data_IF_089189503517
#
_entry.id   IF_089189503517
#
_cell.length_a   1.000
_cell.length_b   1.000
_cell.length_c   1.000
_cell.angle_alpha   90.00
_cell.angle_beta   90.00
_cell.angle_gamma   90.00
#
_symmetry.space_group_name_H-M   'P 1'
#
loop_
_entity.id
_entity.type
_entity.pdbx_description
1 polymer ?
#
# COMPACT_ATOMS: atom_id res chain seq x y z
N UNK A 1 3.26 46.65 7.83
CA UNK A 1 3.75 45.53 7.80
C UNK A 1 3.03 44.47 8.74
N UNK A 2 2.19 44.47 9.89
CA UNK A 2 1.76 43.16 10.23
C UNK A 2 0.26 42.62 9.66
N UNK A 3 -0.21 43.38 8.42
CA UNK A 3 -1.26 43.09 7.51
C UNK A 3 -0.97 41.93 6.92
N UNK A 4 0.07 42.07 6.03
CA UNK A 4 0.43 40.93 4.93
C UNK A 4 1.20 39.64 6.05
N UNK A 5 1.73 39.65 7.11
CA UNK A 5 2.27 37.92 7.73
C UNK A 5 0.72 37.51 8.13
N UNK A 6 0.07 38.58 8.35
CA UNK A 6 -1.56 37.70 9.16
C UNK A 6 -2.27 37.20 7.96
N UNK A 7 -2.44 37.61 6.89
CA UNK A 7 -2.89 36.88 5.13
C UNK A 7 -2.28 35.90 4.96
N UNK A 8 -1.12 36.11 4.69
CA UNK A 8 0.18 34.92 4.36
C UNK A 8 0.20 33.94 5.65
N UNK A 9 0.19 34.09 6.56
CA UNK A 9 -0.76 32.94 7.54
C UNK A 9 -1.63 32.00 7.84
N UNK A 10 -2.78 32.82 6.97
CA UNK A 10 -4.53 32.67 6.95
C UNK A 10 -4.27 31.43 5.80
N UNK A 11 -3.63 32.18 5.04
CA UNK A 11 -3.63 31.31 3.63
C UNK A 11 -3.02 30.12 3.59
N UNK A 12 -1.48 29.89 4.25
CA UNK A 12 -1.12 28.39 4.61
C UNK A 12 -1.46 27.96 5.39
N UNK A 13 -2.65 28.12 6.83
CA UNK A 13 -3.17 27.90 7.73
C UNK A 13 -4.80 27.00 6.71
N UNK A 14 -5.27 27.45 5.88
CA UNK A 14 -6.30 27.43 5.25
C UNK A 14 -5.82 26.24 3.92
N UNK A 15 -4.78 26.42 3.59
CA UNK A 15 -3.89 25.53 2.52
C UNK A 15 -3.53 24.23 3.24
N UNK A 16 -2.94 23.97 4.19
CA UNK A 16 -2.66 22.90 5.34
C UNK A 16 -3.98 22.53 5.23
N UNK A 17 -4.77 23.07 5.91
CA UNK A 17 -6.19 22.67 6.28
C UNK A 17 -6.95 21.52 5.56
N UNK A 18 -6.81 22.49 4.02
CA UNK A 18 -7.33 21.56 2.46
C UNK A 18 -6.60 20.41 2.40
N UNK A 19 -5.44 19.96 2.37
CA UNK A 19 -4.74 19.34 2.38
C UNK A 19 -4.52 17.94 2.93
N UNK A 20 -5.01 18.73 4.61
CA UNK A 20 -5.59 17.47 5.75
C UNK A 20 -6.46 16.90 5.15
N UNK A 21 -7.68 17.88 5.00
CA UNK A 21 -8.78 17.05 4.60
C UNK A 21 -9.02 15.92 3.32
N UNK A 22 -8.25 16.43 2.58
CA UNK A 22 -7.86 15.46 1.20
C UNK A 22 -7.29 13.94 1.61
N UNK A 23 -5.70 13.97 2.59
CA UNK A 23 -5.22 13.09 2.87
C UNK A 23 -6.48 11.97 3.76
N UNK A 24 -7.45 12.94 4.57
CA UNK A 24 -8.22 12.22 5.69
C UNK A 24 -9.10 11.66 4.55
N UNK A 25 -9.64 11.85 3.56
CA UNK A 25 -10.57 11.46 2.15
C UNK A 25 -9.87 10.14 1.65
N UNK A 26 -8.73 10.30 0.93
CA UNK A 26 -7.52 9.16 0.90
C UNK A 26 -7.79 7.99 1.94
N UNK A 27 -7.45 8.42 2.80
CA UNK A 27 -7.22 7.42 4.04
C UNK A 27 -8.61 6.99 4.23
N UNK A 28 -9.82 7.23 4.32
CA UNK A 28 -10.79 6.59 4.16
C UNK A 28 -11.19 5.78 2.90
N UNK A 29 -10.41 6.42 1.86
CA UNK A 29 -10.53 4.96 1.16
C UNK A 29 -10.10 4.02 0.80
N UNK A 30 -8.99 4.07 1.31
CA UNK A 30 -8.09 3.10 1.94
C UNK A 30 -8.90 2.14 2.99
N UNK A 31 -9.29 2.62 4.06
CA UNK A 31 -10.18 1.58 4.88
C UNK A 31 -11.30 0.76 4.55
N UNK A 32 -12.00 1.73 3.59
CA UNK A 32 -13.31 1.28 2.95
C UNK A 32 -12.60 0.01 2.12
N UNK A 33 -11.44 0.12 1.28
CA UNK A 33 -11.21 -0.98 0.24
C UNK A 33 -10.89 -2.17 1.35
N UNK A 34 -10.16 -1.68 2.76
CA UNK A 34 -9.75 -2.82 3.32
C UNK A 34 -11.12 -3.55 3.71
N UNK A 35 -11.80 -2.88 4.40
CA UNK A 35 -12.83 -3.53 5.33
C UNK A 35 -13.84 -4.21 4.11
N UNK A 36 -14.04 -3.83 3.06
CA UNK A 36 -14.25 -4.45 1.74
C UNK A 36 -14.21 -5.91 1.69
N UNK A 37 -12.73 -5.69 1.34
CA UNK A 37 -11.72 -6.86 1.48
C UNK A 37 -12.16 -7.39 2.36
N UNK A 38 -11.77 -7.58 3.75
CA UNK A 38 -12.17 -8.26 4.72
C UNK A 38 -14.33 -8.80 5.14
N UNK A 39 -14.94 -8.37 4.67
CA UNK A 39 -16.23 -8.58 4.26
C UNK A 39 -16.43 -9.59 2.99
N UNK A 40 -15.34 -9.29 1.90
CA UNK A 40 -16.02 -10.06 0.89
C UNK A 40 -15.10 -11.75 1.35
N UNK A 41 -13.97 -11.93 1.68
CA UNK A 41 -13.04 -12.76 2.40
C UNK A 41 -13.97 -13.58 3.19
N UNK A 42 -14.40 -13.24 4.07
CA UNK A 42 -15.70 -13.51 5.14
C UNK A 42 -16.81 -14.03 4.35
N UNK A 43 -17.67 -14.17 3.13
CA UNK A 43 -18.46 -14.43 2.49
C UNK A 43 -18.03 -15.20 1.27
N UNK A 44 -16.82 -15.37 0.88
CA UNK A 44 -16.17 -16.22 -0.29
C UNK A 44 -15.71 -17.44 0.62
N UNK A 45 -15.21 -17.23 1.95
CA UNK A 45 -14.65 -18.80 3.06
C UNK A 45 -15.53 -19.50 3.03
N UNK A 46 -17.44 -19.62 2.67
CA UNK A 46 -18.35 -20.19 3.20
C UNK A 46 -18.34 -21.25 1.41
N UNK A 47 -18.30 -20.33 0.33
CA UNK A 47 -18.03 -20.54 -0.81
C UNK A 47 -17.08 -21.84 -1.76
N UNK A 48 -16.01 -21.40 -1.12
CA UNK A 48 -14.85 -21.85 -1.49
C UNK A 48 -14.91 -23.40 -1.51
N UNK A 49 -14.56 -24.35 -2.65
CA UNK A 49 -15.13 -25.26 -3.31
C UNK A 49 -13.36 -26.16 -2.27
N UNK A 50 -13.81 -27.14 -1.25
CA UNK A 50 -12.77 -27.10 -0.21
C UNK A 50 -12.33 -28.70 -0.73
N UNK A 51 -13.64 -29.29 -1.08
CA UNK A 51 -13.62 -31.03 -1.69
C UNK A 51 -12.66 -30.95 -2.96
N UNK A 52 -12.18 -30.03 -3.56
CA UNK A 52 -11.33 -29.80 -4.65
C UNK A 52 -10.13 -29.65 -4.97
N UNK A 53 -9.21 -30.89 -6.01
CA UNK A 53 -7.55 -30.30 -5.30
C UNK A 53 -7.46 -29.05 -6.10
N UNK A 54 -6.34 -28.24 -5.51
CA UNK A 54 -5.48 -27.24 -6.11
C UNK A 54 -5.47 -26.95 -7.51
N UNK A 55 -5.88 -26.52 -8.28
CA UNK A 55 -5.99 -25.86 -9.81
C UNK A 55 -4.26 -26.37 -10.49
N UNK A 56 -4.15 -26.63 -11.59
CA UNK A 56 -2.44 -27.11 -12.30
C UNK A 56 -2.08 -25.83 -12.30
N UNK A 57 -1.21 -25.83 -11.60
CA UNK A 57 -0.03 -24.69 -11.70
C UNK A 57 1.26 -24.89 -12.03
N UNK A 58 1.69 -24.21 -13.25
CA UNK A 58 3.42 -24.55 -13.78
C UNK A 58 4.33 -24.65 -12.30
N UNK A 59 4.09 -23.27 -11.76
CA UNK A 59 5.17 -23.17 -10.34
C UNK A 59 5.54 -23.93 -9.42
N UNK A 60 3.75 -24.69 -9.09
CA UNK A 60 3.53 -25.57 -8.28
C UNK A 60 4.26 -27.12 -8.33
N UNK A 61 4.34 -27.58 -9.74
CA UNK A 61 5.36 -28.66 -10.59
C UNK A 61 6.62 -28.66 -10.74
N UNK A 62 7.35 -27.21 -10.47
CA UNK A 62 8.66 -27.13 -10.39
C UNK A 62 9.34 -27.10 -9.03
N UNK A 63 8.51 -26.00 -8.24
CA UNK A 63 9.01 -25.92 -6.68
C UNK A 63 8.75 -26.75 -5.81
N UNK A 64 8.98 -27.26 -4.82
CA UNK A 64 8.25 -27.92 -3.52
C UNK A 64 7.41 -26.84 -2.52
N UNK A 65 6.40 -27.34 -1.82
CA UNK A 65 5.81 -26.94 -0.97
C UNK A 65 6.68 -26.42 0.26
N UNK A 66 6.94 -25.29 0.54
CA UNK A 66 7.75 -25.07 2.17
C UNK A 66 6.39 -23.77 2.71
N UNK A 67 5.85 -24.51 3.51
CA UNK A 67 4.27 -23.09 4.42
C UNK A 67 5.34 -22.03 5.09
N UNK A 68 6.43 -22.41 5.22
CA UNK A 68 7.82 -21.43 6.54
C UNK A 68 7.69 -20.21 5.68
N UNK A 69 7.48 -20.23 4.39
CA UNK A 69 8.38 -19.23 3.47
C UNK A 69 7.70 -17.98 3.25
N UNK A 70 6.23 -18.38 3.66
CA UNK A 70 5.29 -17.17 3.84
C UNK A 70 5.84 -16.17 5.10
N UNK A 71 6.57 -16.46 5.86
CA UNK A 71 7.19 -15.78 7.16
C UNK A 71 8.40 -14.47 6.37
N UNK A 72 9.04 -15.44 5.55
CA UNK A 72 10.33 -14.38 5.30
C UNK A 72 9.13 -13.01 4.28
N UNK A 73 8.24 -13.56 3.58
CA UNK A 73 7.27 -12.46 2.87
C UNK A 73 6.82 -11.54 3.65
N UNK A 74 6.26 -12.12 4.65
CA UNK A 74 5.92 -11.05 5.43
C UNK A 74 6.75 -10.22 6.32
N UNK A 75 8.33 -10.76 6.85
CA UNK A 75 8.99 -9.65 7.38
C UNK A 75 9.53 -8.99 5.74
N UNK A 76 10.03 -9.18 4.62
CA UNK A 76 10.26 -8.21 4.04
C UNK A 76 9.40 -7.45 3.27
N UNK A 77 7.95 -7.65 3.59
CA UNK A 77 6.67 -6.69 2.72
C UNK A 77 6.54 -5.66 4.22
N UNK A 78 7.07 -6.26 5.63
CA UNK A 78 6.84 -5.23 6.36
C UNK A 78 8.01 -4.57 6.36
N UNK A 79 9.10 -5.07 6.37
CA UNK A 79 10.76 -4.21 5.89
C UNK A 79 10.21 -3.19 4.75
N UNK A 80 9.64 -3.32 3.76
CA UNK A 80 9.38 -2.54 2.51
C UNK A 80 8.22 -1.40 2.62
N UNK A 81 7.20 -1.94 3.76
CA UNK A 81 6.47 -1.05 3.69
C UNK A 81 6.89 0.16 4.85
N UNK A 82 7.20 -0.11 5.98
CA UNK A 82 8.02 0.79 6.98
C UNK A 82 9.05 1.45 5.90
N UNK A 83 9.37 1.15 5.41
CA UNK A 83 10.97 2.12 4.53
C UNK A 83 10.00 3.29 3.92
N UNK A 84 8.89 3.04 3.23
CA UNK A 84 7.98 3.74 2.66
C UNK A 84 7.06 4.54 3.42
N UNK A 85 6.78 4.07 4.00
CA UNK A 85 5.57 5.49 5.52
C UNK A 85 7.33 6.43 5.79
N UNK A 86 8.16 5.82 6.16
CA UNK A 86 9.10 6.49 6.67
C UNK A 86 9.69 7.41 5.46
N UNK A 87 9.76 7.11 4.14
CA UNK A 87 10.09 8.03 3.42
C UNK A 87 8.98 9.29 3.05
N UNK A 88 7.61 8.92 3.29
CA UNK A 88 6.31 9.49 3.33
C UNK A 88 6.65 10.46 4.38
N UNK A 89 6.94 10.06 5.45
CA UNK A 89 6.39 10.80 6.59
C UNK A 89 7.60 12.15 7.23
N UNK A 90 8.76 11.94 6.60
CA UNK A 90 9.91 12.82 6.27
C UNK A 90 10.14 13.65 4.96
N UNK A 91 9.00 13.33 4.50
CA UNK A 91 10.05 13.97 3.17
C UNK A 91 8.75 15.66 3.15
N UNK A 92 9.48 16.14 2.46
CA UNK A 92 9.28 17.82 2.45
C UNK A 92 7.38 18.08 2.33
N UNK A 93 6.86 17.44 1.13
CA UNK A 93 5.93 17.40 0.83
C UNK A 93 4.68 16.15 1.11
N UNK A 94 5.33 15.58 2.73
CA UNK A 94 4.36 14.91 2.73
C UNK A 94 2.62 14.54 3.03
N UNK A 95 2.24 15.60 3.34
CA UNK A 95 0.71 15.34 2.95
C UNK A 95 0.71 15.13 1.68
N UNK A 96 1.08 15.53 0.60
CA UNK A 96 0.89 15.47 -0.72
C UNK A 96 1.42 13.81 -0.96
N UNK A 97 2.14 13.62 -0.98
CA UNK A 97 3.00 11.89 -0.90
C UNK A 97 1.52 10.88 -0.46
N UNK A 98 1.18 11.35 1.11
CA UNK A 98 0.42 10.11 1.74
C UNK A 98 -1.06 9.70 0.74
N UNK A 99 -1.42 11.27 0.78
CA UNK A 99 -2.54 11.08 -0.43
C UNK A 99 -2.91 10.42 -1.43
N UNK A 100 -1.43 10.29 -2.37
CA UNK A 100 -1.47 9.87 -3.63
C UNK A 100 -1.04 8.80 -3.18
N UNK A 101 -0.28 7.92 -2.42
CA UNK A 101 -0.18 6.22 -2.04
C UNK A 101 -1.30 5.87 -1.36
N UNK A 102 -1.68 6.62 -0.39
CA UNK A 102 -3.05 6.33 0.33
C UNK A 102 -4.09 5.76 -1.09
N UNK A 103 -4.45 6.29 -2.14
CA UNK A 103 -5.31 6.81 -2.79
C UNK A 103 -5.14 5.19 -3.73
N UNK A 104 -3.89 5.55 -4.22
CA UNK A 104 -3.28 4.29 -5.09
C UNK A 104 -3.40 2.58 -4.58
N UNK A 105 -3.10 2.63 -3.52
CA UNK A 105 -3.45 1.74 -2.38
C UNK A 105 -5.11 1.15 -2.22
N UNK A 106 -5.47 2.37 -2.09
CA UNK A 106 -7.43 2.07 -1.47
C UNK A 106 -7.76 1.76 -2.85
N UNK A 107 -7.53 2.45 -4.47
CA UNK A 107 -8.31 1.92 -5.64
C UNK A 107 -7.65 0.69 -5.58
N UNK A 108 -6.30 -0.21 -5.44
CA UNK A 108 -6.20 -1.49 -5.81
C UNK A 108 -6.84 -2.59 -4.95
N UNK A 109 -7.08 -2.03 -3.78
CA UNK A 109 -7.75 -2.82 -2.66
C UNK A 109 -9.10 -3.31 -3.06
N UNK A 110 -9.76 -1.92 -3.72
CA UNK A 110 -11.36 -2.07 -4.40
C UNK A 110 -11.63 -2.95 -5.13
N UNK A 111 -10.18 -2.89 -6.15
CA UNK A 111 -10.51 -3.99 -6.80
C UNK A 111 -10.28 -5.21 -7.10
N UNK A 112 -9.30 -5.44 -5.57
CA UNK A 112 -8.97 -6.80 -5.22
C UNK A 112 -10.07 -7.70 -4.86
N UNK A 113 -11.04 -6.41 -4.83
CA UNK A 113 -12.28 -7.24 -3.57
C UNK A 113 -13.48 -7.21 -4.20
N UNK A 114 -13.13 -6.30 -5.54
CA UNK A 114 -14.28 -7.36 -6.44
C UNK A 114 -14.18 -8.22 -7.47
N UNK A 115 -12.74 -8.70 -7.84
CA UNK A 115 -11.89 -10.02 -8.12
C UNK A 115 -12.55 -10.80 -7.52
N UNK A 116 -12.41 -10.91 -6.15
CA UNK A 116 -12.56 -12.25 -5.38
C UNK A 116 -13.84 -12.07 -4.99
N UNK A 117 -14.67 -11.33 -5.09
CA UNK A 117 -16.22 -11.67 -5.45
C UNK A 117 -16.54 -12.08 -6.48
N UNK A 118 -16.07 -11.98 -7.92
CA UNK A 118 -16.87 -12.08 -8.84
C UNK A 118 -16.18 -13.99 -9.13
N UNK A 119 -15.39 -14.24 -8.61
CA UNK A 119 -14.72 -15.58 -8.97
C UNK A 119 -13.85 -16.52 -7.62
N UNK A 120 -14.48 -17.47 -7.97
CA UNK A 120 -13.74 -18.48 -6.26
C UNK A 120 -13.39 -19.66 -6.53
N UNK A 121 -12.14 -19.53 -6.54
CA UNK A 121 -10.87 -20.84 -7.03
C UNK A 121 -10.72 -21.86 -5.56
N UNK A 122 -9.94 -23.01 -5.73
CA UNK A 122 -10.14 -23.70 -4.72
C UNK A 122 -8.37 -23.75 -4.14
N UNK A 123 -8.59 -24.01 -2.69
CA UNK A 123 -6.86 -23.66 -2.52
C UNK A 123 -5.66 -24.61 -2.78
N UNK A 124 -4.66 -23.54 -3.23
CA UNK A 124 -3.73 -24.02 -3.77
C UNK A 124 -2.78 -24.76 -3.11
N UNK A 125 -2.93 -25.00 -1.64
CA UNK A 125 -2.08 -26.47 -0.65
C UNK A 125 -2.95 -27.23 -0.27
N UNK A 126 -3.47 -28.43 -0.28
CA UNK A 126 -4.16 -29.19 0.46
C UNK A 126 -3.85 -29.53 2.71
N UNK A 127 -2.78 -28.95 2.46
CA UNK A 127 -2.08 -28.62 4.06
C UNK A 127 -2.64 -27.13 4.56
N UNK A 128 -3.15 -26.74 3.47
CA UNK A 128 -4.11 -24.99 4.52
C UNK A 128 -4.65 -25.01 5.17
N UNK A 129 -4.80 -24.82 6.53
CA UNK A 129 -5.90 -25.11 7.65
C UNK A 129 -7.12 -23.95 7.12
N UNK A 130 -8.65 -24.78 7.19
CA UNK A 130 -9.60 -23.36 6.81
C UNK A 130 -10.07 -23.86 8.13
N UNK A 131 -11.24 -22.80 8.47
CA UNK A 131 -12.08 -23.10 9.50
C UNK A 131 -13.09 -23.92 8.91
N UNK A 132 -14.04 -24.39 9.94
CA UNK A 132 -15.08 -25.05 9.26
C UNK A 132 -16.31 -24.11 8.53
N UNK A 133 -16.92 -24.16 7.36
CA UNK A 133 -18.06 -23.66 7.17
C UNK A 133 -19.19 -23.27 8.02
N UNK A 134 -19.51 -22.19 8.45
CA UNK A 134 -20.48 -22.17 9.13
C UNK A 134 -21.95 -21.42 8.27
N UNK A 135 -23.20 -21.63 8.72
CA UNK A 135 -24.29 -21.34 7.82
C UNK A 135 -24.14 -19.63 7.56
N UNK A 136 -24.18 -18.87 6.55
CA UNK A 136 -24.08 -17.10 6.37
C UNK A 136 -24.30 -16.23 7.07
N UNK A 137 -24.40 -16.63 8.13
CA UNK A 137 -25.52 -15.66 8.82
C UNK A 137 -24.44 -14.18 9.53
N UNK A 138 -25.54 -13.13 8.84
CA UNK A 138 -24.70 -11.97 9.38
C UNK A 138 -23.61 -11.43 10.57
N UNK A 139 -24.22 -12.33 12.28
CA UNK A 139 -23.57 -12.44 12.78
C UNK A 139 -22.27 -13.24 12.79
N UNK A 140 -22.45 -14.19 12.45
CA UNK A 140 -20.77 -14.55 12.15
C UNK A 140 -19.72 -14.28 11.08
N UNK A 141 -20.05 -13.62 9.73
CA UNK A 141 -19.71 -12.59 8.96
C UNK A 141 -19.03 -10.98 9.91
N UNK A 142 -19.64 -10.82 11.06
CA UNK A 142 -19.56 -9.39 11.63
C UNK A 142 -18.53 -10.26 13.05
N UNK A 143 -18.29 -11.48 12.99
CA UNK A 143 -17.36 -12.00 14.13
C UNK A 143 -16.09 -12.19 13.29
N UNK A 144 -15.88 -12.68 12.44
CA UNK A 144 -14.89 -13.04 11.66
C UNK A 144 -14.23 -11.51 11.27
N UNK A 145 -15.24 -10.86 10.38
CA UNK A 145 -14.61 -9.39 10.19
C UNK A 145 -13.57 -9.08 11.07
N UNK A 146 -14.51 -9.00 12.39
CA UNK A 146 -13.71 -8.24 14.24
C UNK A 146 -12.38 -8.73 14.02
N UNK A 147 -12.43 -10.46 14.31
CA UNK A 147 -11.53 -11.37 14.35
C UNK A 147 -10.18 -11.12 13.72
N UNK A 148 -10.28 -10.82 12.12
CA UNK A 148 -9.52 -10.65 11.19
C UNK A 148 -8.95 -8.80 10.93
N UNK A 149 -9.85 -8.18 11.45
CA UNK A 149 -9.22 -6.89 11.29
C UNK A 149 -8.14 -6.35 12.34
N UNK A 150 -7.89 -7.05 13.34
CA UNK A 150 -6.72 -7.09 13.98
C UNK A 150 -5.23 -7.23 13.38
N UNK A 151 -5.70 -8.14 12.63
CA UNK A 151 -4.30 -8.98 12.35
C UNK A 151 -3.64 -8.31 11.11
N UNK A 152 -4.56 -7.41 10.42
CA UNK A 152 -4.00 -6.61 8.87
C UNK A 152 -3.66 -7.10 8.20
N UNK A 153 -4.56 -8.77 7.95
CA UNK A 153 -4.21 -9.71 7.16
C UNK A 153 -2.57 -10.91 7.13
N UNK A 154 -1.93 -10.37 8.47
CA UNK A 154 -0.27 -10.89 8.44
C UNK A 154 -0.68 -12.22 9.19
N UNK A 155 0.09 -13.44 8.80
CA UNK A 155 -0.47 -14.47 9.38
C UNK A 155 0.72 -15.12 10.84
N UNK A 156 1.80 -13.79 10.63
CA UNK A 156 2.78 -13.81 11.52
C UNK A 156 2.29 -13.22 13.33
N UNK A 157 1.03 -12.66 13.06
CA UNK A 157 0.63 -11.66 13.98
C UNK A 157 -0.87 -12.91 14.53
N UNK A 158 -1.56 -13.38 13.66
CA UNK A 158 -2.57 -14.46 13.76
C UNK A 158 -2.53 -15.20 12.54
N UNK A 159 -2.64 -16.62 12.86
CA UNK A 159 -2.69 -17.55 12.00
C UNK A 159 -3.92 -17.30 11.10
N UNK A 160 -3.98 -17.25 9.62
CA UNK A 160 -4.91 -16.92 8.64
C UNK A 160 -6.11 -18.23 9.07
N UNK A 161 -7.41 -18.15 9.60
CA UNK A 161 -8.63 -18.93 9.69
C UNK A 161 -9.56 -18.71 8.47
N UNK A 162 -9.45 -17.85 7.66
CA UNK A 162 -10.67 -17.63 6.70
C UNK A 162 -9.77 -18.09 5.32
N UNK A 163 -10.15 -19.32 4.68
CA UNK A 163 -9.91 -19.60 3.32
C UNK A 163 -10.48 -18.54 1.92
N UNK A 164 -10.38 -18.05 0.81
CA UNK A 164 -10.85 -17.54 0.02
C UNK A 164 -10.20 -16.50 -0.92
N UNK A 165 -9.10 -16.04 0.10
CA UNK A 165 -7.95 -14.86 -0.72
C UNK A 165 -7.01 -15.39 -1.57
N UNK A 166 -7.66 -16.03 -3.13
CA UNK A 166 -6.99 -16.49 -3.72
C UNK A 166 -6.84 -16.20 -5.07
N UNK A 167 -7.74 -14.77 -5.31
CA UNK A 167 -7.10 -14.03 -6.55
C UNK A 167 -7.32 -12.61 -6.42
N UNK A 168 -5.98 -11.86 -7.22
CA UNK A 168 -5.35 -11.19 -6.62
C UNK A 168 -4.51 -10.78 -5.50
N UNK A 169 -3.22 -11.05 -5.51
CA UNK A 169 -2.43 -11.30 -3.99
C UNK A 169 -2.15 -9.69 -2.80
N UNK A 170 -3.27 -9.54 -2.28
CA UNK A 170 -2.90 -8.28 -1.39
C UNK A 170 -1.26 -8.09 -0.86
N UNK A 171 -0.51 -9.38 -0.48
CA UNK A 171 0.98 -9.00 -0.45
C UNK A 171 1.59 -8.69 -1.13
N UNK A 172 1.33 -8.84 -2.38
CA UNK A 172 1.87 -8.13 -3.91
C UNK A 172 1.70 -7.05 -4.30
N UNK A 173 0.24 -6.60 -4.28
CA UNK A 173 -0.40 -4.97 -3.71
C UNK A 173 0.55 -4.23 -3.01
N UNK A 174 0.40 -4.60 -1.50
CA UNK A 174 1.72 -3.98 -0.74
C UNK A 174 3.52 -3.94 -0.98
N UNK A 175 3.81 -4.71 -1.17
CA UNK A 175 5.22 -5.06 -1.78
C UNK A 175 5.42 -4.45 -3.12
N UNK A 176 4.58 -4.28 -4.14
CA UNK A 176 4.94 -3.38 -5.60
C UNK A 176 4.42 -1.97 -4.88
N UNK A 177 3.18 -1.39 -4.48
CA UNK A 177 2.92 0.03 -4.26
C UNK A 177 4.02 0.20 -2.83
N UNK A 178 4.55 -0.32 -2.27
CA UNK A 178 5.17 0.27 -1.44
C UNK A 178 6.95 0.44 -2.02
N UNK A 179 7.30 -0.47 -2.70
CA UNK A 179 8.52 -0.39 -3.96
C UNK A 179 8.53 1.17 -4.83
N UNK A 180 6.82 0.80 -4.82
CA UNK A 180 7.41 2.13 -6.18
C UNK A 180 6.88 3.70 -5.56
N UNK A 181 6.30 3.70 -4.17
CA UNK A 181 6.08 4.41 -3.39
C UNK A 181 7.45 4.71 -2.63
N UNK A 182 8.50 4.01 -2.29
CA UNK A 182 9.73 4.03 -2.23
C UNK A 182 10.86 4.95 -3.17
N UNK A 183 10.82 4.07 -4.23
CA UNK A 183 11.56 4.12 -5.62
C UNK A 183 11.17 6.07 -6.33
N UNK A 184 9.83 6.18 -6.28
CA UNK A 184 9.46 7.51 -6.61
C UNK A 184 9.93 8.82 -5.88
N UNK A 185 9.53 8.70 -4.29
CA UNK A 185 9.91 9.46 -3.61
C UNK A 185 10.95 9.51 -2.79
N UNK A 186 12.23 8.36 -2.52
CA UNK A 186 13.53 8.26 -2.82
C UNK A 186 14.43 9.46 -3.19
N UNK A 187 14.92 9.84 -2.50
CA UNK A 187 16.61 10.81 -3.88
C UNK A 187 17.25 9.60 -4.50
N UNK A 188 17.05 10.26 -5.50
CA UNK A 188 17.81 9.78 -6.93
C UNK A 188 19.50 9.10 -6.54
N UNK A 189 20.25 9.69 -5.37
CA UNK A 189 21.64 9.62 -5.68
C UNK A 189 21.68 8.36 -4.98
N UNK A 190 20.73 6.80 -4.89
CA UNK A 190 21.21 5.81 -4.12
C UNK A 190 20.66 4.69 -5.17
N UNK A 191 21.55 4.61 -6.31
CA UNK A 191 21.03 3.34 -7.53
C UNK A 191 21.29 2.16 -7.07
N UNK A 192 22.34 1.73 -5.88
CA UNK A 192 22.52 0.54 -5.29
C UNK A 192 21.16 -0.01 -4.43
N UNK A 193 21.14 1.11 -3.49
CA UNK A 193 19.45 0.49 -2.54
C UNK A 193 18.40 0.55 -3.45
N UNK A 194 18.31 0.90 -4.68
CA UNK A 194 16.93 0.16 -5.42
C UNK A 194 17.11 -0.66 -6.05
N UNK A 195 18.23 -1.20 -6.26
CA UNK A 195 18.31 -2.73 -6.79
C UNK A 195 18.34 -3.61 -5.78
N UNK A 196 18.66 -3.28 -4.17
CA UNK A 196 18.89 -4.17 -3.42
C UNK A 196 16.92 -4.12 -2.92
N UNK A 197 16.33 -3.45 -3.06
CA UNK A 197 14.93 -3.36 -3.28
C UNK A 197 14.38 -4.04 -4.00
N UNK A 198 14.78 -4.15 -5.50
CA UNK A 198 14.54 -5.42 -6.62
C UNK A 198 14.55 -6.73 -6.06
N UNK A 199 15.57 -6.63 -5.67
CA UNK A 199 16.02 -8.29 -5.76
C UNK A 199 15.11 -8.68 -4.00
N UNK A 200 15.01 -8.43 -3.02
CA UNK A 200 14.29 -8.64 -1.89
C UNK A 200 12.89 -8.47 -2.15
N UNK A 201 11.91 -8.04 -2.86
CA UNK A 201 10.79 -8.15 -3.88
C UNK A 201 11.00 -9.32 -4.45
N UNK A 202 11.79 -9.20 -5.27
CA UNK A 202 11.29 -10.71 -6.14
C UNK A 202 11.45 -11.91 -5.21
N UNK A 203 12.17 -11.99 -4.43
CA UNK A 203 12.51 -13.13 -2.87
C UNK A 203 11.14 -13.13 -2.53
N UNK A 204 10.33 -12.11 -2.19
CA UNK A 204 9.10 -11.98 -1.18
C UNK A 204 8.27 -12.72 -2.50
N UNK A 205 7.48 -12.86 -3.61
CA UNK A 205 7.32 -12.85 -4.02
C UNK A 205 7.65 -14.48 -4.77
N UNK A 206 8.22 -14.55 -4.52
CA UNK A 206 9.02 -16.37 -5.22
C UNK A 206 8.61 -17.12 -3.60
N UNK A 207 8.64 -16.73 -2.31
CA UNK A 207 8.63 -17.17 -1.36
C UNK A 207 7.12 -17.31 -1.16
N UNK A 208 6.10 -16.55 -1.33
CA UNK A 208 4.38 -16.22 -1.80
C UNK A 208 4.58 -17.85 -2.60
N UNK A 209 4.84 -18.00 -3.46
CA UNK A 209 4.51 -18.80 -4.56
C UNK A 209 5.05 -20.20 -3.91
N UNK A 210 6.09 -20.60 -3.12
CA UNK A 210 6.76 -21.42 -2.45
C UNK A 210 6.31 -22.29 -1.09
N UNK A 211 5.40 -21.01 -0.53
CA UNK A 211 4.42 -21.46 0.80
C UNK A 211 3.04 -22.02 -0.09
N UNK A 212 3.08 -21.46 -1.45
CA UNK A 212 1.43 -22.14 -1.41
C UNK A 212 0.37 -21.89 -1.21
N UNK A 213 0.52 -20.16 -0.95
CA UNK A 213 -0.79 -19.57 -0.61
C UNK A 213 -1.42 -18.57 -1.46
N UNK A 214 -0.97 -18.12 -2.66
CA UNK A 214 -1.23 -18.08 -3.89
C UNK A 214 -1.22 -18.56 -4.80
N UNK A 215 -1.66 -18.77 -5.85
CA UNK A 215 -1.54 -18.97 -7.37
C UNK A 215 -0.21 -17.85 -8.38
N UNK A 216 0.58 -18.44 -9.16
CA UNK A 216 1.11 -17.22 -9.73
C UNK A 216 0.12 -16.35 -10.48
N UNK A 217 -0.96 -17.05 -10.94
CA UNK A 217 -1.80 -15.64 -11.45
C UNK A 217 -1.98 -14.51 -10.49
N UNK A 218 -2.19 -15.00 -9.11
CA UNK A 218 -2.57 -14.21 -8.27
C UNK A 218 -1.83 -13.09 -8.12
N UNK A 219 -0.64 -13.57 -7.80
CA UNK A 219 1.06 -12.63 -7.81
C UNK A 219 1.32 -12.48 -8.99
N UNK A 220 1.12 -12.43 -10.03
CA UNK A 220 0.86 -11.80 -11.14
C UNK A 220 -0.01 -10.43 -11.69
N UNK A 221 -1.21 -10.62 -11.32
CA UNK A 221 -2.48 -9.82 -11.28
C UNK A 221 -1.94 -8.70 -10.68
N UNK A 222 -2.03 -8.90 -9.25
CA UNK A 222 -1.54 -8.27 -7.83
C UNK A 222 -0.44 -7.13 -8.19
N UNK A 223 0.59 -7.54 -8.88
CA UNK A 223 1.66 -7.18 -9.57
C UNK A 223 1.00 -6.17 -10.77
N UNK A 224 0.08 -6.69 -11.81
CA UNK A 224 -0.32 -5.92 -13.12
C UNK A 224 -1.27 -4.76 -12.07
N UNK A 225 -2.34 -4.70 -11.55
CA UNK A 225 -3.33 -4.07 -10.65
C UNK A 225 -1.78 -2.87 -10.00
N UNK A 226 -1.26 -3.80 -8.92
CA UNK A 226 -0.67 -2.45 -8.18
C UNK A 226 0.53 -1.32 -9.40
N UNK A 227 1.18 -2.05 -10.00
CA UNK A 227 1.55 -1.11 -11.22
C UNK A 227 0.96 -0.27 -12.27
N UNK A 228 -0.32 -0.48 -12.49
CA UNK A 228 -1.03 0.25 -13.57
C UNK A 228 -1.84 1.21 -12.56
N UNK A 229 -2.81 0.55 -11.73
CA UNK A 229 -3.18 1.79 -10.38
C UNK A 229 -1.73 3.00 -10.21
N UNK A 230 -0.93 2.40 -9.70
CA UNK A 230 0.14 3.91 -9.64
C UNK A 230 1.07 4.37 -10.61
N UNK A 231 1.18 3.67 -11.93
CA UNK A 231 1.37 4.50 -13.05
C UNK A 231 0.37 5.16 -13.76
N UNK A 232 -1.04 4.99 -13.93
CA UNK A 232 -2.06 5.54 -14.18
C UNK A 232 -2.37 7.15 -13.51
N UNK A 233 -2.21 6.99 -12.09
CA UNK A 233 -2.36 7.78 -11.04
C UNK A 233 -0.99 8.82 -11.67
N UNK A 234 -0.10 8.35 -11.31
CA UNK A 234 1.16 9.41 -11.40
C UNK A 234 1.43 10.33 -12.86
N UNK A 235 1.33 9.14 -13.93
CA UNK A 235 0.36 10.40 -14.99
C UNK A 235 0.06 11.09 -15.34
N UNK A 236 -1.49 10.36 -14.62
CA UNK A 236 -2.38 11.69 -15.00
C UNK A 236 -2.09 12.99 -14.10
N UNK A 237 -1.47 12.83 -12.87
CA UNK A 237 -1.37 13.67 -12.06
C UNK A 237 -0.28 14.48 -12.89
N UNK A 238 0.75 14.01 -13.32
CA UNK A 238 1.79 14.87 -14.32
C UNK A 238 1.28 15.63 -15.41
N UNK A 239 0.46 14.70 -16.58
CA UNK A 239 -0.20 15.43 -17.06
C UNK A 239 -1.27 16.78 -16.84
N UNK A 240 -2.04 16.97 -15.51
CA UNK A 240 -2.54 17.68 -14.87
C UNK A 240 -2.10 18.70 -14.76
N UNK A 241 -0.74 18.98 -14.01
CA UNK A 241 0.15 20.05 -13.74
C UNK A 241 0.80 20.54 -15.18
N UNK A 242 0.90 19.85 -15.76
CA UNK A 242 0.90 20.60 -17.36
C UNK A 242 0.28 21.08 -18.07
N UNK A 243 -1.30 20.78 -17.58
CA UNK A 243 -2.61 21.31 -18.81
C UNK A 243 -2.43 20.55 -20.08
N UNK A 244 -1.61 19.00 -19.69
CA UNK A 244 -1.89 18.45 -21.19
C UNK A 244 -2.63 17.19 -20.79
N UNK A 245 -3.88 17.56 -19.73
CA UNK A 245 -4.56 16.18 -19.50
C UNK A 245 -5.53 15.24 -20.86
N UNK A 246 -5.55 16.15 -21.45
CA UNK A 246 -6.82 15.29 -22.39
C UNK A 246 -5.60 14.80 -23.95
N UNK A 247 -4.29 15.30 -23.61
CA UNK A 247 -3.84 14.63 -24.37
C UNK A 247 -2.50 13.03 -23.93
N UNK A 248 -2.97 13.07 -23.35
CA UNK A 248 -3.12 11.50 -21.69
C UNK A 248 -3.67 10.77 -22.04
N UNK A 249 -3.45 9.67 -22.91
CA UNK A 249 -4.58 8.14 -22.89
C UNK A 249 -5.10 7.75 -21.65
N UNK A 250 -4.37 7.60 -20.24
CA UNK A 250 -4.80 7.37 -19.59
C UNK A 250 -6.25 8.14 -18.66
N UNK A 251 -6.16 10.13 -19.55
CA UNK A 251 -7.29 10.09 -18.94
C UNK A 251 -8.90 10.05 -19.31
N UNK A 252 -8.84 8.83 -20.13
CA UNK A 252 -10.29 8.12 -20.35
C UNK A 252 -10.21 6.66 -18.97
N UNK A 253 -9.40 7.20 -18.62
CA UNK A 253 -9.71 6.23 -17.11
C UNK A 253 -10.81 6.54 -15.89
N UNK A 254 -11.84 5.55 -15.02
CA UNK A 254 -12.36 6.22 -14.44
C UNK A 254 -11.78 6.84 -13.18
N UNK A 255 -10.71 6.78 -12.86
CA UNK A 255 -9.99 7.54 -11.49
C UNK A 255 -9.40 8.65 -12.06
N UNK A 256 -10.19 9.21 -13.36
CA UNK A 256 -9.30 10.77 -13.37
C UNK A 256 -10.02 11.78 -12.83
N UNK A 257 -11.86 11.44 -12.51
CA UNK A 257 -12.30 12.92 -11.55
C UNK A 257 -11.02 12.93 -10.32
N UNK A 258 -11.22 11.67 -9.95
CA UNK A 258 -10.69 11.40 -8.42
C UNK A 258 -9.12 12.32 -8.33
N UNK A 259 -8.34 11.86 -9.54
CA UNK A 259 -7.26 12.57 -9.30
C UNK A 259 -6.98 13.72 -9.74
N UNK A 260 -7.74 14.76 -10.76
CA UNK A 260 -8.07 16.00 -10.57
C UNK A 260 -8.52 16.89 -9.41
N UNK A 261 -9.28 16.15 -8.49
CA UNK A 261 -10.03 16.03 -6.62
C UNK A 261 -7.95 16.48 -6.04
N UNK A 262 -7.95 15.40 -5.91
CA UNK A 262 -6.36 15.74 -5.03
C UNK A 262 -5.22 16.41 -5.99
N UNK A 263 -5.17 16.49 -7.26
CA UNK A 263 -4.18 17.00 -7.36
C UNK A 263 -4.33 18.82 -7.72
N UNK A 264 -5.85 18.70 -7.29
CA UNK A 264 -5.86 20.32 -7.69
C UNK A 264 -5.05 21.60 -6.87
N UNK A 265 -4.81 21.46 -5.66
CA UNK A 265 -3.73 21.97 -4.25
C UNK A 265 -2.35 21.22 -4.56
N UNK A 266 -2.13 20.90 -5.15
CA UNK A 266 -0.78 19.98 -5.60
C UNK A 266 0.06 21.00 -6.21
N UNK A 267 1.62 20.85 -6.26
CA UNK A 267 2.55 21.05 -7.06
C UNK A 267 3.05 19.78 -8.06
N UNK A 268 3.67 20.81 -8.87
CA UNK A 268 4.05 19.52 -10.37
C UNK A 268 5.03 18.35 -9.46
N UNK A 269 5.16 17.26 -10.33
CA UNK A 269 6.05 16.02 -10.00
C UNK A 269 7.58 15.96 -9.67
N UNK A 270 8.00 18.04 -10.75
CA UNK A 270 9.13 18.08 -10.42
C UNK A 270 9.77 18.76 -9.09
N UNK A 271 9.35 17.93 -8.17
CA UNK A 271 10.26 17.82 -6.99
C UNK A 271 11.41 17.39 -6.64
N UNK A 272 12.44 18.18 -6.16
CA UNK A 272 13.80 17.63 -5.45
C UNK A 272 13.19 16.89 -4.60
N UNK A 273 13.21 15.60 -4.60
CA UNK A 273 13.18 14.31 -3.17
C UNK A 273 13.83 14.77 -2.07
N UNK A 274 13.79 15.74 -1.06
CA UNK A 274 14.63 15.81 -0.09
C UNK A 274 13.95 15.33 0.87
N UNK A 275 14.40 14.44 1.85
CA UNK A 275 14.07 14.36 3.49
C UNK A 275 14.69 15.33 4.01
N UNK A 276 13.61 15.76 4.71
CA UNK A 276 13.63 16.59 5.78
C UNK A 276 14.57 16.27 7.14
N UNK A 277 15.18 15.45 7.18
CA UNK A 277 15.23 14.48 8.20
C UNK A 277 17.10 16.01 9.14
N UNK A 278 17.43 16.43 7.94
CA UNK A 278 18.51 17.56 8.41
C UNK A 278 17.64 18.37 9.38
N UNK A 279 16.70 19.21 9.22
CA UNK A 279 15.89 20.33 9.52
C UNK A 279 15.40 19.58 11.36
N UNK A 280 15.40 18.19 11.35
CA UNK A 280 15.67 17.57 12.88
C UNK A 280 16.15 17.45 13.68
N UNK A 281 17.88 17.22 12.88
CA UNK A 281 19.04 16.76 13.37
C UNK A 281 19.24 18.37 13.90
N UNK A 282 19.30 19.18 13.24
CA UNK A 282 19.57 20.71 13.55
C UNK A 282 18.47 21.47 15.07
N UNK A 283 17.47 20.81 14.94
CA UNK A 283 16.28 21.26 16.61
C UNK A 283 17.03 20.65 17.85
N UNK A 284 17.75 19.65 18.01
CA UNK A 284 18.48 19.14 19.18
C UNK A 284 19.21 20.59 19.27
N UNK A 285 18.68 20.78 20.72
CA UNK A 285 19.08 21.87 21.08
C UNK A 285 20.65 21.53 22.22
N UNK A 286 21.75 22.22 21.22
CA UNK A 286 22.95 22.05 21.69
C UNK A 286 22.69 23.11 23.08
N UNK A 287 22.43 22.41 24.17
CA UNK A 287 22.64 22.48 25.31
C UNK A 287 24.14 23.59 25.66
N UNK A 288 24.10 24.99 25.75
CA UNK A 288 25.55 25.71 25.84
C UNK A 288 26.19 24.91 27.06
N UNK A 289 27.02 24.62 26.98
CA UNK A 289 28.42 24.40 27.95
C UNK A 289 29.16 25.25 27.74
N UNK A 290 28.94 26.78 28.36
CA UNK A 290 29.44 27.80 28.38
C UNK A 290 30.08 27.58 30.02
N UNK A 291 31.43 27.19 29.80
CA UNK A 291 32.53 27.31 30.70
C UNK A 291 32.68 28.81 30.74
N UNK A 292 31.90 29.66 31.80
CA UNK A 292 32.44 30.54 32.41
C UNK A 292 34.00 30.63 33.07
N UNK A 293 34.90 31.22 32.46
CA UNK A 293 36.26 31.94 32.83
C UNK A 293 36.25 32.99 33.58
N UNK A 294 35.89 33.06 34.77
CA UNK A 294 36.05 34.47 35.52
C UNK A 294 37.58 35.13 35.83
N UNK A 295 37.96 36.19 35.56
CA UNK A 295 39.36 36.69 35.80
C UNK A 295 40.06 36.86 36.73
N UNK A 296 40.72 35.73 37.33
CA UNK A 296 42.29 36.18 38.34
C UNK A 296 43.41 35.72 37.51
#
# INVERSE_FOLDING_TARGET
MKKEDSKDILCLSNDNSTTIKKTLLAFIILIFGWIFNNIILAWVHDRVPLDQPPLPDIFFNLFPEIPKAIEITEIIMLFIVISAIFIMIFHKHKWIIIRRVLCCAGISYIFRGICIAMLQVPVPSKNTFCAPQMESSLANILNRVLSTFWSAGIEAFRPRVLCGDLIVSGHTICLITGLQAFKLYSPRRIHIIFTFYNIITLIALLSILIARKHYTLDVFLGYIVATNVFRTYHSLSYSYHRNELYENLHSESIIKPLVIYFEKDSYPQFFDNYLTISSYLKKIPSCNLEKKKLPI
#
